data_IF_249754808222
#
_entry.id   IF_249754808222
#
_cell.length_a   1.000
_cell.length_b   1.000
_cell.length_c   1.000
_cell.angle_alpha   90.00
_cell.angle_beta   90.00
_cell.angle_gamma   90.00
#
_symmetry.space_group_name_H-M   'P 1'
#
loop_
_entity.id
_entity.type
_entity.pdbx_description
1 polymer ?
#
# COMPACT_ATOMS: atom_id res chain seq x y z
N UNK A 1 9.78 -0.36 -4.57
CA UNK A 1 9.04 -1.64 -5.43
C UNK A 1 9.16 -2.91 -4.81
N UNK A 2 8.58 -3.86 -4.82
CA UNK A 2 8.49 -5.42 -4.24
C UNK A 2 8.30 -6.26 -5.48
N UNK A 3 8.77 -7.60 -5.02
CA UNK A 3 9.55 -8.81 -6.07
C UNK A 3 8.48 -9.88 -5.63
N UNK A 4 7.86 -10.31 -5.88
CA UNK A 4 6.55 -11.37 -5.43
C UNK A 4 7.25 -12.67 -6.52
N UNK A 5 6.83 -13.75 -5.27
CA UNK A 5 7.04 -15.01 -5.72
C UNK A 5 7.18 -15.58 -7.07
N UNK A 6 6.42 -15.08 -7.96
CA UNK A 6 5.52 -14.85 -9.33
C UNK A 6 6.46 -14.40 -10.07
N UNK A 7 7.76 -13.83 -9.80
CA UNK A 7 8.25 -12.92 -10.50
C UNK A 7 8.20 -11.40 -10.94
N UNK A 8 7.24 -11.41 -10.53
CA UNK A 8 6.04 -10.15 -10.65
C UNK A 8 6.82 -9.19 -9.45
N UNK A 9 6.66 -8.09 -10.52
CA UNK A 9 7.59 -6.45 -9.95
C UNK A 9 6.80 -5.66 -9.58
N UNK A 10 6.13 -4.87 -8.46
CA UNK A 10 5.43 -4.24 -8.04
C UNK A 10 6.18 -2.65 -7.60
N UNK A 11 5.89 -1.57 -8.21
CA UNK A 11 5.90 -0.05 -8.58
C UNK A 11 4.82 0.41 -7.39
N UNK A 12 4.73 0.87 -6.38
CA UNK A 12 3.77 1.72 -5.76
C UNK A 12 4.60 2.94 -5.44
N UNK A 13 3.85 3.79 -5.83
CA UNK A 13 4.39 5.51 -5.89
C UNK A 13 2.96 6.08 -5.21
N UNK A 14 3.53 6.98 -4.21
CA UNK A 14 2.60 7.97 -3.72
C UNK A 14 2.94 9.45 -3.79
N UNK A 15 2.43 10.56 -4.14
CA UNK A 15 2.21 12.00 -3.86
C UNK A 15 0.95 12.62 -3.72
N UNK A 16 1.35 13.58 -2.20
CA UNK A 16 0.61 14.56 -1.68
C UNK A 16 0.97 15.69 -1.89
N UNK A 17 1.54 16.03 -2.57
CA UNK A 17 2.37 17.75 -2.91
C UNK A 17 1.14 18.35 -3.11
N UNK A 18 0.54 19.71 -2.55
CA UNK A 18 -0.34 20.41 -3.53
C UNK A 18 0.11 20.80 -5.21
N UNK A 19 -0.19 21.41 -5.81
CA UNK A 19 0.16 22.11 -7.23
C UNK A 19 0.97 21.32 -7.61
N UNK A 20 0.64 20.11 -7.50
CA UNK A 20 1.75 18.95 -8.80
C UNK A 20 0.82 17.95 -9.33
N UNK A 21 1.23 17.48 -10.29
CA UNK A 21 0.65 16.21 -11.11
C UNK A 21 -0.08 15.10 -10.27
N UNK A 22 -1.88 15.14 -10.27
CA UNK A 22 -2.60 14.35 -10.01
C UNK A 22 -2.71 12.91 -10.74
N UNK A 23 -2.04 11.94 -9.85
CA UNK A 23 -2.63 10.63 -11.14
C UNK A 23 -3.13 9.52 -10.23
N UNK A 24 -3.96 8.76 -9.93
CA UNK A 24 -4.54 8.10 -9.40
C UNK A 24 -4.84 6.83 -10.20
N UNK A 25 -3.46 6.16 -10.52
CA UNK A 25 -3.76 4.77 -12.07
C UNK A 25 -3.03 3.64 -11.46
N UNK A 26 -3.29 2.58 -11.94
CA UNK A 26 -2.37 1.56 -11.96
C UNK A 26 -1.77 0.83 -13.48
N UNK A 27 -1.44 1.02 -13.80
CA UNK A 27 -0.28 0.35 -15.04
C UNK A 27 0.34 -0.84 -15.33
N UNK A 28 -0.09 -2.08 -15.45
CA UNK A 28 0.64 -3.43 -16.05
C UNK A 28 1.05 -3.64 -17.19
N UNK A 29 2.36 -4.26 -17.30
CA UNK A 29 2.92 -5.11 -18.29
C UNK A 29 2.48 -6.55 -18.11
N UNK A 30 1.99 -7.27 -19.03
CA UNK A 30 1.73 -8.59 -19.15
C UNK A 30 2.42 -9.49 -20.74
N UNK A 31 2.68 -10.28 -20.86
CA UNK A 31 3.18 -10.86 -21.75
C UNK A 31 2.46 -10.75 -23.85
N UNK A 32 1.32 -10.46 -23.30
CA UNK A 32 0.43 -9.83 -24.63
C UNK A 32 -0.09 -8.12 -24.43
N UNK A 33 0.34 -7.39 -24.11
CA UNK A 33 0.46 -6.25 -24.01
C UNK A 33 -0.04 -5.46 -22.49
N UNK A 34 -0.70 -4.14 -22.40
CA UNK A 34 -0.43 -3.69 -21.25
C UNK A 34 -2.09 -3.39 -20.65
N UNK A 35 -2.30 -2.98 -19.67
CA UNK A 35 -3.24 -2.72 -18.80
C UNK A 35 -2.69 -1.26 -18.03
N UNK A 36 -3.83 -0.57 -18.61
CA UNK A 36 -3.97 0.77 -17.31
C UNK A 36 -5.02 1.36 -17.39
N UNK A 37 -5.11 1.89 -15.64
CA UNK A 37 -6.49 2.79 -15.98
C UNK A 37 -5.81 4.33 -15.20
N UNK A 38 -6.71 4.97 -15.43
CA UNK A 38 -7.04 6.40 -15.41
C UNK A 38 -8.35 7.24 -14.81
N UNK A 39 -8.82 7.23 -13.12
CA UNK A 39 -10.14 7.34 -12.65
C UNK A 39 -10.95 6.09 -12.75
N UNK A 40 -11.95 6.23 -13.68
CA UNK A 40 -13.19 4.90 -13.74
C UNK A 40 -12.85 4.45 -15.09
N UNK A 41 -11.58 4.66 -16.01
CA UNK A 41 -11.59 4.12 -17.15
C UNK A 41 -10.28 2.62 -16.78
N UNK A 42 -10.81 1.33 -17.71
CA UNK A 42 -9.73 0.93 -17.86
C UNK A 42 -9.52 0.34 -19.31
N UNK A 43 -8.40 0.71 -19.66
CA UNK A 43 -7.72 0.32 -21.25
C UNK A 43 -6.78 -0.75 -21.32
N UNK A 44 -6.95 -1.89 -22.24
CA UNK A 44 -6.49 -2.88 -22.45
C UNK A 44 -5.35 -2.75 -23.65
N UNK A 45 -4.33 -2.85 -23.94
CA UNK A 45 -3.68 -2.73 -25.62
C UNK A 45 -2.69 -3.91 -25.57
N UNK A 46 -2.84 -4.37 -26.96
CA UNK A 46 -1.83 -5.61 -27.04
C UNK A 46 -0.82 -4.83 -27.41
N UNK A 47 0.88 -5.44 -27.99
CA UNK A 47 1.89 -4.86 -28.04
C UNK A 47 2.05 -4.77 -29.74
N UNK A 48 0.80 -4.97 -30.47
CA UNK A 48 0.92 -3.60 -31.39
C UNK A 48 0.28 -2.62 -31.77
N UNK A 49 -0.37 -2.57 -30.33
CA UNK A 49 -1.63 -0.88 -30.45
C UNK A 49 -2.41 -1.18 -30.60
N UNK A 50 -2.99 -2.30 -30.80
CA UNK A 50 -4.41 -2.47 -30.94
C UNK A 50 -5.17 -2.18 -29.36
N UNK A 51 -5.85 -1.66 -29.21
CA UNK A 51 -7.73 -1.93 -28.27
C UNK A 51 -8.34 -3.34 -27.69
N UNK A 52 -7.72 -3.60 -27.19
CA UNK A 52 -8.27 -5.17 -27.14
C UNK A 52 -9.10 -5.19 -26.07
N UNK A 53 -9.39 -4.49 -25.23
CA UNK A 53 -10.51 -3.52 -24.55
C UNK A 53 -10.29 -2.10 -23.60
N UNK A 54 -12.05 -1.97 -23.62
CA UNK A 54 -12.08 -0.54 -23.24
C UNK A 54 -13.11 -0.30 -22.05
N UNK A 55 -13.28 -0.09 -20.50
CA UNK A 55 -14.12 0.02 -20.21
C UNK A 55 -14.32 1.97 -19.51
N UNK A 56 -15.24 1.95 -19.69
CA UNK A 56 -15.87 3.52 -19.39
C UNK A 56 -16.80 3.34 -18.10
N UNK A 57 -16.26 3.99 -17.25
CA UNK A 57 -16.89 3.53 -15.57
C UNK A 57 -18.01 4.89 -15.56
N UNK A 58 -18.72 5.36 -16.66
CA UNK A 58 -19.74 6.69 -16.80
C UNK A 58 -20.55 6.54 -16.58
N UNK A 59 -21.13 4.98 -16.21
CA UNK A 59 -22.36 4.50 -16.00
C UNK A 59 -22.19 3.51 -14.63
N UNK A 60 -20.96 3.49 -14.05
CA UNK A 60 -20.66 2.80 -12.81
C UNK A 60 -21.35 3.41 -11.51
N UNK A 61 -21.87 2.17 -10.73
CA UNK A 61 -22.61 2.89 -9.20
C UNK A 61 -21.33 3.32 -8.82
N UNK A 62 -21.45 3.77 -7.63
CA UNK A 62 -20.47 4.90 -6.73
C UNK A 62 -20.26 3.23 -5.69
N UNK A 63 -18.89 3.51 -6.00
CA UNK A 63 -17.97 1.92 -5.45
C UNK A 63 -18.41 1.87 -3.78
N UNK A 64 -18.74 3.56 -3.49
CA UNK A 64 -18.50 3.76 -1.91
C UNK A 64 -19.94 3.06 -1.23
N UNK A 65 -20.77 3.63 -2.23
CA UNK A 65 -22.20 3.02 -2.08
C UNK A 65 -22.37 1.64 -2.38
N UNK A 66 -21.60 0.81 -3.12
CA UNK A 66 -21.71 -0.51 -3.74
C UNK A 66 -21.16 -1.92 -2.17
N UNK A 67 -20.33 -0.86 -1.80
CA UNK A 67 -19.72 -1.47 -0.84
C UNK A 67 -20.51 -1.65 0.71
N UNK A 68 -21.31 -0.82 0.80
CA UNK A 68 -22.05 -0.06 1.96
C UNK A 68 -23.50 -1.57 1.55
N UNK A 69 -23.53 -1.14 0.47
CA UNK A 69 -24.71 -2.79 -0.13
C UNK A 69 -24.55 -3.56 -0.04
N UNK A 70 -23.37 -4.50 -0.33
CA UNK A 70 -23.05 -5.31 0.18
C UNK A 70 -22.76 -6.01 1.73
N UNK A 71 -22.55 -5.19 2.21
CA UNK A 71 -22.17 -4.87 3.98
C UNK A 71 -23.07 -5.29 4.48
N UNK A 72 -24.40 -4.51 4.44
CA UNK A 72 -25.40 -5.03 4.51
C UNK A 72 -26.52 -6.09 4.22
N UNK A 73 -26.17 -6.43 3.00
CA UNK A 73 -27.00 -8.11 2.31
C UNK A 73 -26.39 -8.84 3.01
N UNK A 74 -25.19 -8.77 2.74
CA UNK A 74 -24.54 -9.90 4.14
C UNK A 74 -24.57 -9.66 5.40
N UNK A 75 -24.54 -8.69 6.55
CA UNK A 75 -25.51 -9.16 7.46
C UNK A 75 -26.75 -9.51 7.43
N UNK A 76 -27.44 -9.12 6.65
CA UNK A 76 -28.77 -9.49 6.78
C UNK A 76 -28.96 -11.24 5.79
N UNK A 77 -28.19 -11.13 5.52
CA UNK A 77 -28.60 -13.15 5.17
C UNK A 77 -27.51 -13.69 5.63
N UNK A 78 -27.06 -13.46 6.04
CA UNK A 78 -25.93 -14.40 7.52
C UNK A 78 -24.72 -14.70 6.19
N UNK A 79 -24.70 -14.00 5.12
CA UNK A 79 -23.24 -13.97 4.40
C UNK A 79 -21.90 -13.43 5.06
N UNK A 80 -20.73 -14.05 4.53
CA UNK A 80 -19.84 -13.46 4.92
C UNK A 80 -18.67 -12.75 3.65
N UNK A 81 -17.99 -11.64 4.02
CA UNK A 81 -17.33 -10.54 3.37
C UNK A 81 -16.09 -11.01 4.13
N UNK A 82 -14.79 -11.73 3.39
CA UNK A 82 -13.43 -12.12 4.21
C UNK A 82 -12.93 -11.25 3.68
N UNK A 83 -12.80 -9.75 3.83
CA UNK A 83 -11.38 -9.19 3.38
C UNK A 83 -10.09 -8.87 4.70
N UNK A 84 -10.50 -9.50 5.92
CA UNK A 84 -9.72 -9.07 7.23
C UNK A 84 -7.99 -9.70 6.31
N UNK A 85 -7.64 -10.51 5.60
CA UNK A 85 -6.60 -11.31 5.39
C UNK A 85 -6.08 -10.33 4.29
N UNK A 86 -6.86 -10.13 3.39
CA UNK A 86 -6.12 -8.80 2.15
C UNK A 86 -6.05 -7.20 2.74
N UNK A 87 -6.40 -7.38 3.89
CA UNK A 87 -6.44 -5.93 4.54
C UNK A 87 -5.19 -6.01 5.63
N UNK A 88 -4.77 -7.07 6.44
CA UNK A 88 -3.04 -7.30 6.97
C UNK A 88 -1.96 -7.47 6.33
N UNK A 89 -2.46 -8.10 4.81
CA UNK A 89 -1.38 -8.38 4.26
C UNK A 89 -1.24 -6.98 3.42
N UNK A 90 -2.09 -6.24 3.10
CA UNK A 90 -1.93 -4.69 2.54
C UNK A 90 -1.04 -4.13 3.10
N UNK A 91 -1.39 -3.68 4.71
CA UNK A 91 -0.73 -3.09 5.41
C UNK A 91 0.84 -3.63 6.04
N UNK A 92 0.48 -4.82 5.93
CA UNK A 92 2.10 -5.21 6.24
C UNK A 92 2.86 -4.94 4.83
N UNK A 93 2.46 -5.16 3.68
CA UNK A 93 3.34 -3.95 2.42
C UNK A 93 3.69 -3.06 2.77
N UNK A 94 3.06 -1.90 3.08
CA UNK A 94 2.78 -0.85 3.71
C UNK A 94 4.19 -0.67 4.67
N UNK A 95 4.15 -1.38 5.80
CA UNK A 95 5.04 -1.46 6.87
C UNK A 95 6.60 -2.09 6.32
N UNK A 96 6.49 -2.99 5.24
CA UNK A 96 7.76 -3.22 4.69
C UNK A 96 8.55 -2.15 3.45
N UNK A 97 7.41 -1.28 2.89
CA UNK A 97 8.09 -0.69 2.49
C UNK A 97 8.78 0.72 3.37
N UNK A 98 8.12 1.10 4.23
CA UNK A 98 8.76 1.94 5.29
C UNK A 98 10.05 1.51 5.63
N UNK A 99 10.00 -0.26 5.99
CA UNK A 99 11.55 -0.91 6.80
C UNK A 99 12.05 -0.96 5.69
N UNK A 100 12.16 -0.88 4.05
CA UNK A 100 12.83 -0.64 3.33
C UNK A 100 13.72 0.68 2.70
N UNK A 101 12.73 1.38 2.55
CA UNK A 101 12.86 2.82 2.86
C UNK A 101 13.89 3.27 4.03
N UNK A 102 13.56 3.39 5.33
CA UNK A 102 14.32 3.63 5.96
C UNK A 102 15.81 2.93 6.45
N UNK A 103 15.84 1.69 6.18
CA UNK A 103 16.92 1.08 6.32
C UNK A 103 18.17 0.76 5.27
N UNK A 104 17.11 1.11 3.85
CA UNK A 104 18.19 1.38 2.80
C UNK A 104 18.57 0.02 2.15
N UNK A 105 17.89 -0.98 2.73
CA UNK A 105 17.71 -2.84 2.81
C UNK A 105 16.75 -3.75 2.04
N UNK A 106 17.19 -4.40 1.38
CA UNK A 106 16.15 -5.56 0.84
C UNK A 106 15.14 -6.04 1.81
N UNK A 107 14.21 -5.99 1.90
CA UNK A 107 13.47 -6.85 3.50
C UNK A 107 12.56 -7.63 2.74
N UNK A 108 13.20 -9.12 3.28
CA UNK A 108 11.87 -9.99 3.14
C UNK A 108 10.91 -10.24 4.09
N UNK A 109 10.04 -10.93 2.96
CA UNK A 109 8.19 -10.84 3.92
C UNK A 109 8.67 -11.95 5.47
N UNK A 110 9.26 -12.70 5.24
CA UNK A 110 9.61 -13.41 6.49
C UNK A 110 10.27 -13.35 7.85
N UNK A 111 11.44 -12.12 6.92
CA UNK A 111 11.85 -11.43 8.30
C UNK A 111 11.21 -10.27 9.04
N UNK A 112 11.04 -9.74 7.65
CA UNK A 112 9.95 -8.63 8.81
C UNK A 112 8.34 -9.15 9.58
N UNK A 113 8.13 -10.25 9.05
CA UNK A 113 6.72 -11.07 10.08
C UNK A 113 7.70 -11.26 11.28
N UNK A 114 8.64 -11.43 11.39
CA UNK A 114 9.57 -12.19 12.43
C UNK A 114 10.32 -11.02 13.30
N UNK A 115 9.94 -9.67 13.03
CA UNK A 115 10.64 -8.49 13.52
C UNK A 115 9.53 -8.59 15.00
N UNK A 116 10.92 -8.23 16.08
CA UNK A 116 10.75 -7.97 17.25
C UNK A 116 10.89 -6.35 17.60
N UNK A 117 10.73 -6.03 16.98
CA UNK A 117 11.31 -4.40 16.70
C UNK A 117 9.79 -3.83 17.40
N UNK A 118 10.12 -3.52 18.83
CA UNK A 118 8.69 -2.37 19.68
C UNK A 118 9.43 -0.92 19.45
N UNK A 119 8.49 -0.38 18.11
CA UNK A 119 8.74 1.34 18.47
C UNK A 119 7.80 2.39 19.66
N UNK A 120 6.96 1.63 20.28
CA UNK A 120 6.49 2.07 21.36
C UNK A 120 6.18 1.05 22.52
N UNK A 121 6.51 1.54 23.54
CA UNK A 121 6.31 0.51 24.89
C UNK A 121 4.33 0.50 25.14
N UNK A 122 4.37 -1.22 25.60
CA UNK A 122 2.86 -1.22 25.86
C UNK A 122 2.19 -0.46 27.05
N UNK A 123 3.06 -0.09 28.08
CA UNK A 123 2.63 0.44 29.25
C UNK A 123 2.67 1.70 29.21
N UNK A 124 2.35 2.50 28.34
CA UNK A 124 2.03 4.04 28.01
C UNK A 124 1.09 5.06 29.25
N UNK A 125 1.52 5.79 30.21
CA UNK A 125 0.97 6.55 31.09
C UNK A 125 0.74 7.70 30.56
N UNK A 126 0.00 9.09 30.93
CA UNK A 126 0.41 9.96 30.49
C UNK A 126 1.37 10.49 31.30
N UNK A 127 2.06 10.57 32.26
CA UNK A 127 3.58 10.45 32.41
C UNK A 127 4.74 9.86 32.28
N UNK A 128 4.67 8.95 31.52
CA UNK A 128 5.54 8.41 30.69
C UNK A 128 6.47 9.38 29.50
N UNK A 129 7.55 9.08 29.65
CA UNK A 129 8.73 10.20 28.53
C UNK A 129 7.95 8.99 26.83
N UNK A 130 7.86 9.94 26.43
CA UNK A 130 8.12 10.13 25.08
C UNK A 130 9.04 8.88 24.21
N UNK A 131 8.74 7.70 23.52
CA UNK A 131 9.22 6.64 22.70
C UNK A 131 10.28 6.88 22.11
N UNK A 132 10.30 8.09 21.75
CA UNK A 132 11.78 8.67 20.65
C UNK A 132 11.88 10.17 21.91
N UNK A 133 13.00 10.47 22.03
CA UNK A 133 13.62 11.51 23.36
C UNK A 133 14.39 12.98 21.90
N UNK A 134 14.12 14.05 22.11
CA UNK A 134 15.26 14.74 21.27
C UNK A 134 16.45 14.69 21.73
N UNK A 135 17.29 15.11 20.51
CA UNK A 135 19.11 15.69 21.14
C UNK A 135 19.35 16.64 21.81
N UNK A 136 20.43 16.51 22.29
CA UNK A 136 20.87 17.50 22.83
C UNK A 136 20.22 19.56 22.81
N UNK A 137 20.65 18.99 21.28
CA UNK A 137 20.28 20.22 20.15
C UNK A 137 18.79 20.56 20.36
N UNK A 138 17.74 19.75 20.70
CA UNK A 138 16.15 19.98 20.52
C UNK A 138 15.89 19.29 19.43
N UNK A 139 16.69 18.72 18.42
CA UNK A 139 16.54 18.22 16.87
C UNK A 139 15.84 16.28 17.42
N UNK A 140 15.61 15.74 16.40
CA UNK A 140 15.50 14.18 16.50
C UNK A 140 15.95 13.72 15.60
N UNK A 141 16.14 12.64 16.00
CA UNK A 141 16.68 11.42 14.88
C UNK A 141 15.87 10.98 13.64
N UNK A 142 16.74 11.61 12.36
CA UNK A 142 15.82 11.36 11.14
C UNK A 142 15.95 10.23 10.54
N UNK A 143 14.91 9.53 9.94
CA UNK A 143 15.55 8.29 9.47
C UNK A 143 16.26 8.66 8.04
N UNK A 144 17.35 7.91 8.01
CA UNK A 144 18.49 7.50 7.40
C UNK A 144 18.53 6.41 6.63
N UNK A 145 18.38 6.21 4.98
CA UNK A 145 18.92 4.68 4.35
C UNK A 145 20.19 4.66 5.16
N UNK A 146 20.45 3.15 5.45
CA UNK A 146 21.72 2.75 5.24
C UNK A 146 22.35 2.84 7.15
N UNK A 147 21.19 3.88 7.83
CA UNK A 147 21.50 4.01 9.54
C UNK A 147 20.13 3.48 10.49
N UNK A 148 19.03 3.31 9.81
CA UNK A 148 17.77 3.50 11.07
C UNK A 148 17.91 2.00 10.76
N UNK A 149 17.42 1.63 12.31
CA UNK A 149 17.49 0.28 12.54
C UNK A 149 15.95 0.28 11.98
N UNK A 150 15.08 -1.01 11.29
CA UNK A 150 13.83 -1.22 11.33
C UNK A 150 13.02 -2.29 11.64
N UNK A 151 13.59 -3.32 12.01
CA UNK A 151 13.41 -4.29 12.86
C UNK A 151 14.28 -4.97 13.56
#
# INVERSE_FOLDING_TARGET
>A
EYTYPSGAVIASQCRHQPETMSRVSEFFQGTKGTVSTEGDNAIITDWVGNTVFEHRGKDDPNPYEVEHVKLFESIRNGGVIADAENGAKSTMSAIIGRMATYSGKVIKWDEAMQSNLVLAPDDLTWDSPAPVQPKEDGTYEIPMPGKTVVM
#
